data_IF_599984390627
#
_entry.id   IF_599984390627
#
_cell.length_a   1.000
_cell.length_b   1.000
_cell.length_c   1.000
_cell.angle_alpha   90.00
_cell.angle_beta   90.00
_cell.angle_gamma   90.00
#
_symmetry.space_group_name_H-M   'P 1'
#
loop_
_entity.id
_entity.type
_entity.pdbx_description
1 polymer ?
#
# COMPACT_ATOMS: atom_id res chain seq x y z
N UNK A 1 -10.88 3.40 -17.22
CA UNK A 1 -9.72 4.60 -17.02
C UNK A 1 -9.20 4.21 -15.56
N UNK A 2 -8.10 4.35 -14.85
CA UNK A 2 -8.23 4.23 -13.76
C UNK A 2 -8.84 5.03 -12.82
N UNK A 3 -8.93 5.07 -11.26
CA UNK A 3 -9.24 6.13 -10.91
C UNK A 3 -8.06 6.49 -10.48
N UNK A 4 -8.02 7.96 -9.70
CA UNK A 4 -7.19 8.50 -9.55
C UNK A 4 -6.98 8.87 -8.12
N UNK A 5 -6.12 8.38 -7.25
CA UNK A 5 -6.18 8.47 -5.94
C UNK A 5 -5.65 9.65 -5.69
N UNK A 6 -4.80 10.17 -6.46
CA UNK A 6 -3.94 11.52 -5.86
C UNK A 6 -5.25 12.25 -5.04
N UNK A 7 -4.54 13.11 -3.69
CA UNK A 7 -4.75 13.40 -2.67
C UNK A 7 -6.34 13.01 -1.95
N UNK A 8 -6.47 11.69 -2.22
CA UNK A 8 -7.52 10.65 -2.05
C UNK A 8 -6.71 9.95 -0.50
N UNK A 9 -7.44 9.25 0.55
CA UNK A 9 -6.80 8.56 2.04
C UNK A 9 -8.14 7.48 1.57
N UNK A 10 -7.19 6.34 2.13
CA UNK A 10 -8.01 5.17 2.05
C UNK A 10 -7.63 4.25 3.52
N UNK A 11 -8.46 3.29 4.19
CA UNK A 11 -8.34 3.04 5.08
C UNK A 11 -7.67 1.13 4.78
N UNK A 12 -6.55 1.13 5.34
CA UNK A 12 -5.39 0.17 5.12
C UNK A 12 -5.15 -0.87 6.59
N UNK A 13 -4.51 -2.03 6.44
CA UNK A 13 -3.92 -2.75 7.15
C UNK A 13 -2.18 -2.46 6.82
N UNK A 14 -0.84 -2.43 7.46
CA UNK A 14 0.07 -2.72 7.15
C UNK A 14 0.88 -3.87 7.93
N UNK A 15 1.18 -4.89 6.96
CA UNK A 15 2.45 -5.89 8.08
C UNK A 15 3.42 -5.21 8.47
N UNK A 16 3.85 -5.45 9.91
CA UNK A 16 4.55 -4.79 10.20
C UNK A 16 5.39 -6.03 10.90
N UNK A 17 6.52 -6.49 9.98
CA UNK A 17 7.12 -8.27 10.59
C UNK A 17 5.60 -8.92 10.69
N UNK A 18 5.26 -9.60 11.67
CA UNK A 18 4.38 -10.36 11.76
C UNK A 18 2.93 -9.75 12.93
N UNK A 19 2.82 -8.78 12.44
CA UNK A 19 1.41 -7.77 13.41
C UNK A 19 0.95 -7.02 12.23
N UNK A 20 -0.03 -7.25 12.17
CA UNK A 20 -0.87 -6.05 11.30
C UNK A 20 -1.52 -4.90 11.69
N UNK A 21 -1.23 -3.78 11.61
CA UNK A 21 -1.09 -2.15 12.05
C UNK A 21 -2.49 -1.85 11.36
N UNK A 22 -3.33 -1.45 11.84
CA UNK A 22 -4.36 -0.47 11.07
C UNK A 22 -3.85 0.78 11.01
N UNK A 23 -4.22 1.68 9.89
CA UNK A 23 -3.93 2.95 9.60
C UNK A 23 -4.91 3.16 7.93
N UNK A 24 -3.99 4.78 8.18
CA UNK A 24 -4.49 5.32 6.64
C UNK A 24 -3.53 5.27 5.82
N UNK A 25 -3.68 5.08 4.27
CA UNK A 25 -2.71 5.72 2.85
C UNK A 25 -3.59 6.33 2.79
N UNK A 26 -2.56 7.81 2.25
CA UNK A 26 -2.42 8.55 1.47
C UNK A 26 -1.96 8.76 0.22
N UNK A 27 -2.18 8.64 -0.76
CA UNK A 27 -1.54 9.06 -1.94
C UNK A 27 -1.26 10.46 -2.53
N UNK A 28 -0.41 10.86 -2.52
CA UNK A 28 -0.16 12.32 -3.52
C UNK A 28 0.73 12.25 -5.01
N UNK A 29 1.02 12.93 -5.56
CA UNK A 29 1.78 13.26 -6.71
C UNK A 29 2.56 12.99 -7.30
N UNK A 30 3.37 12.27 -6.13
CA UNK A 30 4.76 11.12 -5.93
C UNK A 30 5.09 10.04 -5.24
N UNK A 31 4.11 9.51 -4.70
CA UNK A 31 3.97 8.42 -4.08
C UNK A 31 2.68 7.73 -3.15
N UNK A 32 2.25 7.00 -1.80
CA UNK A 32 1.66 7.08 -1.04
C UNK A 32 2.73 6.64 0.46
N UNK A 33 1.46 7.34 1.33
CA UNK A 33 2.06 7.06 2.97
C UNK A 33 1.19 6.65 3.54
N UNK A 34 1.80 5.71 3.91
CA UNK A 34 1.02 4.61 5.34
C UNK A 34 1.22 5.33 6.91
N UNK A 35 0.11 6.06 7.46
CA UNK A 35 0.33 6.32 8.41
C UNK A 35 -0.63 5.43 9.88
N UNK A 36 -0.02 4.80 10.43
CA UNK A 36 -0.55 4.04 11.82
C UNK A 36 -1.16 4.20 12.76
N UNK A 37 -2.70 4.14 13.18
CA UNK A 37 -3.13 5.06 14.19
C UNK A 37 -2.18 4.69 15.47
N UNK A 38 -2.70 6.13 16.44
CA UNK A 38 -1.63 6.11 17.17
C UNK A 38 -1.83 5.33 18.75
N UNK A 39 -2.55 4.38 18.33
CA UNK A 39 -3.03 3.67 19.45
C UNK A 39 -2.10 2.02 19.28
N UNK A 40 -2.17 1.77 18.35
CA UNK A 40 -1.26 0.57 18.07
C UNK A 40 -0.07 0.12 18.28
N UNK A 41 0.35 -1.13 19.28
CA UNK A 41 1.67 -1.45 19.91
C UNK A 41 3.01 -0.51 18.71
N UNK A 42 2.73 -1.08 17.63
CA UNK A 42 3.68 -0.31 16.47
C UNK A 42 3.11 0.74 16.11
N UNK A 43 4.12 1.98 15.83
CA UNK A 43 3.57 3.37 15.34
C UNK A 43 4.44 3.51 14.65
N UNK A 44 3.99 4.39 13.45
CA UNK A 44 5.09 5.13 12.44
C UNK A 44 4.53 5.36 11.33
N UNK A 45 5.21 6.32 10.28
CA UNK A 45 4.89 6.33 8.91
C UNK A 45 5.73 5.50 8.06
N UNK A 46 5.32 5.13 6.84
CA UNK A 46 6.07 4.56 5.57
C UNK A 46 5.79 5.03 4.16
N UNK A 47 6.79 6.18 3.73
CA UNK A 47 6.23 6.65 2.34
C UNK A 47 7.26 5.46 1.19
N UNK A 48 6.45 5.19 0.78
CA UNK A 48 6.59 4.65 -0.35
C UNK A 48 6.85 5.57 -2.01
N UNK A 49 7.78 6.02 -2.26
CA UNK A 49 7.90 6.79 -4.12
C UNK A 49 7.40 6.35 -4.93
N UNK A 50 6.66 6.34 -5.67
CA UNK A 50 6.06 5.56 -7.09
C UNK A 50 7.14 5.11 -8.07
N UNK A 51 8.51 5.95 -7.93
CA UNK A 51 9.74 5.87 -8.96
C UNK A 51 10.46 5.27 -7.77
N UNK A 52 10.15 4.42 -6.43
CA UNK A 52 10.80 3.29 -5.86
C UNK A 52 10.35 1.90 -5.93
N UNK A 53 8.76 1.65 -6.80
CA UNK A 53 8.44 0.86 -7.02
C UNK A 53 8.92 0.57 -8.02
N UNK A 54 9.01 -1.00 -7.44
CA UNK A 54 9.39 -2.29 -8.90
C UNK A 54 8.45 -3.19 -9.49
N UNK A 55 7.79 -3.45 -8.60
CA UNK A 55 6.33 -4.16 -9.08
C UNK A 55 5.45 -4.21 -7.90
N UNK A 56 4.76 -4.86 -8.48
CA UNK A 56 2.67 -4.68 -7.90
C UNK A 56 2.30 -6.08 -7.48
N UNK A 57 2.18 -6.91 -6.69
CA UNK A 57 1.35 -8.15 -6.88
C UNK A 57 0.43 -8.15 -5.91
N UNK A 58 -0.63 -8.78 -6.77
CA UNK A 58 -1.98 -9.26 -5.50
C UNK A 58 -1.25 -10.06 -4.68
N UNK A 59 -2.07 -10.21 -3.35
CA UNK A 59 -1.78 -11.06 -2.16
C UNK A 59 -2.84 -11.47 -1.48
N UNK A 60 -2.81 -12.86 -0.69
CA UNK A 60 -4.19 -12.96 0.19
C UNK A 60 -3.71 -13.07 1.42
N UNK A 61 -4.35 -12.04 2.10
CA UNK A 61 -4.15 -12.63 3.69
C UNK A 61 -4.38 -13.82 4.30
N UNK A 62 -2.83 -14.20 5.07
CA UNK A 62 -2.67 -15.37 5.67
C UNK A 62 -3.03 -16.12 4.97
N UNK A 63 -2.90 -16.21 3.34
CA UNK A 63 -2.90 -17.19 2.04
C UNK A 63 -4.61 -17.42 1.67
N UNK A 64 -5.50 -17.10 2.36
CA UNK A 64 -6.99 -17.32 2.09
C UNK A 64 -7.80 -16.04 1.59
N UNK A 65 -7.64 -15.28 2.14
CA UNK A 65 -8.93 -13.98 1.56
C UNK A 65 -7.77 -12.85 1.03
N UNK A 66 -8.46 -12.71 -0.20
CA UNK A 66 -8.11 -12.32 -1.49
C UNK A 66 -8.33 -10.62 -1.07
N UNK A 67 -7.38 -9.85 -0.11
CA UNK A 67 -7.75 -8.59 0.05
C UNK A 67 -6.48 -7.91 0.43
N UNK A 68 -5.30 -8.29 0.10
CA UNK A 68 -4.06 -7.78 0.32
C UNK A 68 -3.38 -7.17 -0.87
N UNK A 69 -2.68 -6.66 -1.19
CA UNK A 69 -0.88 -6.60 -2.09
C UNK A 69 0.39 -6.30 -1.90
N UNK A 70 0.87 -6.92 -2.52
CA UNK A 70 2.18 -6.69 -2.06
C UNK A 70 2.94 -5.74 -3.48
N UNK A 71 3.92 -4.09 -2.75
CA UNK A 71 4.60 -3.69 -3.15
C UNK A 71 6.11 -3.31 -3.30
N UNK A 72 6.69 -4.01 -4.08
CA UNK A 72 8.33 -4.30 -4.06
C UNK A 72 8.78 -3.09 -5.09
N UNK A 73 10.03 -2.59 -3.67
CA UNK A 73 10.41 -1.58 -4.39
C UNK A 73 11.77 -1.72 -4.38
N UNK A 74 12.73 -0.72 -5.32
CA UNK A 74 13.71 -1.11 -5.80
C UNK A 74 15.38 -1.33 -4.96
N UNK A 75 14.88 -1.59 -4.25
CA UNK A 75 15.99 -1.69 -2.45
C UNK A 75 15.76 -2.93 -2.01
N UNK A 76 15.05 -3.87 -2.59
CA UNK A 76 14.81 -5.18 -2.38
C UNK A 76 13.50 -5.23 -1.13
N UNK A 77 12.68 -4.66 -0.57
CA UNK A 77 12.11 -4.46 0.34
C UNK A 77 10.45 -4.99 -0.23
N UNK A 78 9.90 -5.92 0.36
CA UNK A 78 8.57 -5.88 0.06
C UNK A 78 7.33 -5.52 0.95
N UNK A 79 7.03 -4.43 0.09
CA UNK A 79 5.90 -3.67 1.47
C UNK A 79 4.23 -4.22 1.23
N UNK A 80 3.95 -5.06 1.88
CA UNK A 80 2.38 -6.32 2.48
C UNK A 80 1.40 -5.35 2.56
N UNK A 81 0.61 -4.75 2.52
CA UNK A 81 -0.78 -4.10 2.59
C UNK A 81 -2.24 -4.96 2.47
N UNK A 82 -3.05 -4.65 3.23
CA UNK A 82 -4.63 -5.09 3.64
C UNK A 82 -5.74 -4.08 2.89
N UNK A 83 -6.11 -4.06 2.06
CA UNK A 83 -6.83 -2.63 1.23
C UNK A 83 -7.92 -3.29 0.71
N UNK A 84 -8.96 -2.45 0.80
CA UNK A 84 -10.49 -2.24 -0.19
C UNK A 84 -10.27 -2.03 -1.56
N UNK A 85 -11.15 -2.11 -2.48
CA UNK A 85 -11.05 -2.25 -4.02
C UNK A 85 -9.29 -2.36 -4.62
N UNK A 86 -8.99 -3.39 -4.19
CA UNK A 86 -7.79 -3.81 -4.18
C UNK A 86 -7.16 -3.85 -6.19
N UNK A 87 -8.26 -4.10 -6.90
CA UNK A 87 -8.11 -4.01 -8.12
C UNK A 87 -7.86 -2.57 -8.72
N UNK A 88 -8.65 -1.60 -8.63
CA UNK A 88 -8.58 -0.15 -8.63
C UNK A 88 -7.25 0.74 -7.86
N UNK A 89 -6.84 0.28 -6.79
CA UNK A 89 -6.10 0.58 -6.47
C UNK A 89 -4.72 -0.01 -6.63
N UNK A 90 -4.61 -1.41 -6.92
CA UNK A 90 -3.35 -2.06 -8.56
C UNK A 90 -3.13 -0.87 -9.50
N UNK A 91 -4.35 -0.71 -10.16
CA UNK A 91 -4.62 -0.43 -11.79
C UNK A 91 -4.03 0.96 -11.30
N UNK A 92 -4.65 1.69 -10.21
CA UNK A 92 -4.21 3.23 -9.97
C UNK A 92 -2.74 3.17 -9.75
N UNK A 93 -1.62 2.35 -8.97
CA UNK A 93 -0.51 2.18 -8.68
C UNK A 93 0.61 2.15 -10.40
N UNK A 94 0.13 1.00 -10.90
CA UNK A 94 0.57 0.75 -12.45
C UNK A 94 0.53 1.85 -12.76
N UNK A 95 -0.32 2.91 -12.90
CA UNK A 95 -0.41 4.23 -13.77
C UNK A 95 0.14 5.04 -13.52
N UNK A 96 0.80 4.66 -12.07
CA UNK A 96 2.00 5.93 -11.56
C UNK A 96 3.45 5.05 -11.98
N UNK A 97 3.82 3.63 -11.99
CA UNK A 97 5.38 3.42 -12.22
C UNK A 97 5.56 2.99 -13.88
N UNK A 98 3.98 3.50 -14.78
CA UNK A 98 4.65 3.36 -16.24
C UNK A 98 4.80 4.82 -16.85
N UNK A 99 5.16 5.64 -16.44
CA UNK A 99 5.59 6.85 -16.62
C UNK A 99 6.65 7.56 -16.67
#
# INVERSE_FOLDING_TARGET
MAENYVNEKIGANYMRGKEAVGGWINFDENGLTFKSHAVNIQTGETRIEYAAIQDIKKRNTLGIVPNGISVYTNDGFEHKFVIHDREQVIEFLRSRITQ
#
